data_IF_510616947604
#
_entry.id   IF_510616947604
#
_cell.length_a   1.000
_cell.length_b   1.000
_cell.length_c   1.000
_cell.angle_alpha   90.00
_cell.angle_beta   90.00
_cell.angle_gamma   90.00
#
_symmetry.space_group_name_H-M   'P 1'
#
loop_
_entity.id
_entity.type
_entity.pdbx_description
1 polymer ?
#
# COMPACT_ATOMS: atom_id res chain seq x y z
N UNK A 1 -38.43 -3.05 6.45
CA UNK A 1 -37.18 -2.75 7.84
C UNK A 1 -36.39 -0.96 7.15
N UNK A 2 -36.72 0.21 7.43
CA UNK A 2 -35.47 0.59 7.46
C UNK A 2 -34.45 1.28 7.55
N UNK A 3 -33.94 0.42 9.00
CA UNK A 3 -32.77 0.15 9.40
C UNK A 3 -31.67 -0.98 8.89
N UNK A 4 -32.23 -1.70 8.50
CA UNK A 4 -31.33 -2.90 7.77
C UNK A 4 -30.68 -2.25 6.36
N UNK A 5 -31.97 -1.77 5.43
CA UNK A 5 -31.24 -0.65 4.57
C UNK A 5 -30.39 0.03 4.74
N UNK A 6 -30.55 1.05 5.91
CA UNK A 6 -29.56 1.97 6.45
C UNK A 6 -27.87 1.09 6.34
N UNK A 7 -27.96 0.11 7.31
CA UNK A 7 -26.75 -0.71 7.12
C UNK A 7 -25.93 -1.30 6.00
N UNK A 8 -27.01 -1.82 5.07
CA UNK A 8 -26.22 -2.27 3.73
C UNK A 8 -25.75 -1.20 2.62
N UNK A 9 -26.29 0.09 2.98
CA UNK A 9 -25.76 1.38 2.58
C UNK A 9 -24.29 1.72 3.13
N UNK A 10 -24.18 1.50 4.17
CA UNK A 10 -22.98 1.89 5.20
C UNK A 10 -21.51 1.01 5.33
N UNK A 11 -22.08 -0.43 4.96
CA UNK A 11 -21.10 -1.52 4.99
C UNK A 11 -20.64 -1.12 2.88
N UNK A 12 -21.40 -0.78 2.06
CA UNK A 12 -20.91 -0.65 0.71
C UNK A 12 -20.08 0.58 0.60
N UNK A 13 -20.22 1.42 1.61
CA UNK A 13 -19.33 2.73 2.07
C UNK A 13 -17.92 2.39 2.33
N UNK A 14 -17.87 1.60 3.22
CA UNK A 14 -16.42 1.08 3.70
C UNK A 14 -15.29 0.17 2.35
N UNK A 15 -16.88 -0.81 1.62
CA UNK A 15 -15.95 -1.65 0.68
C UNK A 15 -16.04 -0.25 -0.61
N UNK A 16 -16.29 0.48 -1.01
CA UNK A 16 -15.80 1.45 -2.13
C UNK A 16 -14.55 2.36 -1.65
N UNK A 17 -14.63 2.81 -0.41
CA UNK A 17 -12.87 3.20 0.21
C UNK A 17 -11.93 2.99 0.09
N UNK A 18 -12.12 1.04 0.44
CA UNK A 18 -11.21 0.35 1.00
C UNK A 18 -10.88 -0.09 -0.96
N UNK A 19 -11.54 -0.07 -1.64
CA UNK A 19 -11.86 -0.74 -3.08
C UNK A 19 -10.51 0.63 -4.02
N UNK A 20 -10.79 1.66 -3.67
CA UNK A 20 -10.62 2.83 -4.11
C UNK A 20 -8.66 3.10 -4.00
N UNK A 21 -8.65 2.56 -2.23
CA UNK A 21 -7.04 2.54 -1.91
C UNK A 21 -6.75 1.29 -2.66
N UNK A 22 -7.20 0.41 -2.77
CA UNK A 22 -6.35 -0.77 -3.41
C UNK A 22 -6.29 -0.58 -4.97
N UNK A 23 -7.13 0.05 -5.73
CA UNK A 23 -6.99 0.38 -7.18
C UNK A 23 -5.40 1.44 -7.28
N UNK A 24 -5.32 2.07 -6.44
CA UNK A 24 -4.12 3.05 -6.48
C UNK A 24 -3.31 2.53 -6.07
N UNK A 25 -3.23 1.84 -5.30
CA UNK A 25 -1.69 0.88 -4.77
C UNK A 25 -1.93 0.10 -6.04
N UNK A 26 -2.59 -0.89 -6.15
CA UNK A 26 -2.09 -1.92 -7.26
C UNK A 26 -1.78 -0.91 -8.81
N UNK A 27 -1.89 0.27 -9.04
CA UNK A 27 -1.55 0.81 -10.52
C UNK A 27 0.06 1.66 -9.96
N UNK A 28 -0.31 1.75 -8.72
CA UNK A 28 1.26 2.17 -8.43
C UNK A 28 2.38 1.30 -8.10
N UNK A 29 1.82 0.01 -7.73
CA UNK A 29 3.24 -0.92 -7.83
C UNK A 29 3.07 -1.42 -9.32
N UNK A 30 2.04 -1.36 -10.41
CA UNK A 30 2.39 -1.91 -11.77
C UNK A 30 3.91 -0.98 -11.81
N UNK A 31 3.46 0.41 -12.25
CA UNK A 31 4.54 1.11 -12.50
C UNK A 31 5.62 1.20 -11.84
N UNK A 32 6.11 0.99 -11.09
CA UNK A 32 7.15 0.63 -10.26
C UNK A 32 7.51 -0.46 -10.71
N UNK A 33 6.84 -1.70 -10.86
CA UNK A 33 7.75 -3.03 -11.61
C UNK A 33 8.11 -2.55 -12.44
N UNK A 34 7.67 -2.03 -14.05
CA UNK A 34 7.93 -1.57 -15.09
C UNK A 34 9.23 -0.62 -14.59
N UNK A 35 9.11 0.31 -13.57
CA UNK A 35 10.49 0.89 -13.89
C UNK A 35 11.60 -0.06 -13.34
N UNK A 36 11.70 -0.90 -12.16
CA UNK A 36 12.39 -1.57 -12.51
C UNK A 36 12.69 -2.46 -13.25
N UNK A 37 12.00 -3.14 -14.62
CA UNK A 37 12.44 -3.93 -15.54
C UNK A 37 13.58 -3.23 -16.01
N UNK A 38 12.89 -2.00 -16.52
CA UNK A 38 14.22 -1.21 -17.19
C UNK A 38 15.11 -0.53 -16.80
N UNK A 39 15.58 -0.44 -15.44
CA UNK A 39 16.57 -0.59 -14.49
C UNK A 39 17.67 -1.66 -14.64
N UNK A 40 16.87 -2.97 -14.57
CA UNK A 40 17.72 -4.08 -14.80
C UNK A 40 18.16 -4.54 -16.07
N UNK A 41 17.17 -4.40 -16.94
CA UNK A 41 17.93 -4.23 -18.72
C UNK A 41 19.19 -3.51 -18.91
N UNK A 42 19.11 -2.29 -18.23
CA UNK A 42 20.07 -1.19 -18.43
C UNK A 42 21.26 -1.71 -17.93
N UNK A 43 21.22 -2.19 -16.36
CA UNK A 43 22.02 -3.22 -15.82
C UNK A 43 23.03 -3.95 -16.20
N UNK A 44 22.11 -4.89 -16.97
CA UNK A 44 22.31 -6.81 -17.73
C UNK A 44 23.17 -6.02 -19.25
N UNK A 45 22.70 -4.59 -20.00
CA UNK A 45 23.78 -4.75 -21.02
C UNK A 45 25.08 -3.75 -20.34
N UNK A 46 25.01 -2.97 -19.53
CA UNK A 46 26.43 -2.29 -18.53
C UNK A 46 27.24 -3.28 -19.24
N UNK A 47 27.49 -4.16 -18.25
CA UNK A 47 29.05 -5.51 -18.52
C UNK A 47 29.70 -5.73 -19.82
N UNK A 48 28.19 -5.91 -20.64
CA UNK A 48 28.75 -6.20 -22.17
C UNK A 48 29.22 -4.91 -22.63
N UNK A 49 28.64 -3.97 -22.72
CA UNK A 49 29.18 -2.51 -23.13
C UNK A 49 30.56 -2.23 -22.90
N UNK A 50 30.77 -2.96 -21.18
CA UNK A 50 32.38 -2.46 -20.84
C UNK A 50 33.57 -3.26 -21.59
N UNK A 51 33.02 -4.75 -21.77
CA UNK A 51 33.90 -5.42 -22.55
C UNK A 51 34.06 -5.56 -24.23
N UNK A 52 33.19 -4.56 -24.41
CA UNK A 52 32.94 -4.46 -25.58
C UNK A 52 34.27 -3.00 -26.54
N UNK A 53 35.11 -2.41 -25.43
CA UNK A 53 36.38 -1.88 -25.07
C UNK A 53 36.75 -2.02 -26.43
N UNK A 54 37.27 -3.41 -26.75
CA UNK A 54 37.93 -3.06 -28.04
C UNK A 54 36.93 -2.68 -29.53
N UNK A 55 35.59 -1.98 -29.45
CA UNK A 55 34.73 -1.80 -30.61
C UNK A 55 33.93 0.06 -30.24
N UNK A 56 34.79 0.57 -30.18
CA UNK A 56 34.35 1.94 -29.96
C UNK A 56 33.01 2.23 -30.22
N UNK A 57 32.50 2.34 -31.43
CA UNK A 57 31.38 3.09 -32.06
C UNK A 57 30.06 2.80 -31.66
N UNK A 58 30.07 1.19 -31.49
CA UNK A 58 28.59 0.78 -30.55
C UNK A 58 28.40 1.05 -29.09
N UNK A 59 29.89 1.31 -28.11
CA UNK A 59 29.78 1.63 -26.83
C UNK A 59 28.98 3.09 -26.76
N UNK A 60 28.78 4.25 -27.83
CA UNK A 60 28.34 5.38 -27.53
C UNK A 60 26.76 5.09 -27.86
N UNK A 61 25.87 4.25 -28.91
CA UNK A 61 24.81 4.14 -28.90
C UNK A 61 24.26 3.52 -27.80
N UNK A 62 24.61 2.26 -27.38
CA UNK A 62 23.98 1.71 -25.88
C UNK A 62 23.80 1.86 -24.78
N UNK A 63 25.19 3.05 -25.21
CA UNK A 63 25.60 3.36 -23.36
C UNK A 63 24.47 4.50 -23.23
N UNK A 64 24.54 5.21 -24.26
CA UNK A 64 23.52 6.15 -24.46
C UNK A 64 22.08 6.38 -24.44
N UNK A 65 21.73 4.88 -25.06
CA UNK A 65 20.20 4.44 -24.97
C UNK A 65 19.84 3.70 -23.77
N UNK A 66 21.06 3.44 -22.93
CA UNK A 66 20.43 2.74 -21.64
C UNK A 66 20.43 4.35 -20.52
N UNK A 67 21.32 5.39 -20.74
CA UNK A 67 21.18 6.26 -19.87
C UNK A 67 19.77 6.98 -20.32
N UNK A 68 19.09 6.81 -21.33
CA UNK A 68 17.81 7.64 -22.27
C UNK A 68 16.79 6.75 -21.24
N UNK A 69 16.72 5.49 -20.79
CA UNK A 69 16.12 4.65 -20.51
C UNK A 69 15.57 5.00 -19.04
N UNK A 70 16.77 4.88 -18.34
CA UNK A 70 16.79 5.51 -17.19
C UNK A 70 16.02 6.68 -16.76
N UNK A 71 16.33 7.77 -17.54
CA UNK A 71 15.69 9.30 -17.22
C UNK A 71 14.79 9.18 -17.54
N UNK A 72 14.49 7.82 -18.68
CA UNK A 72 12.48 7.94 -18.65
C UNK A 72 11.58 7.46 -17.90
N UNK A 73 12.13 6.35 -17.45
CA UNK A 73 11.77 5.60 -16.32
C UNK A 73 11.62 5.96 -14.84
N UNK A 74 12.90 7.58 -14.37
CA UNK A 74 12.68 8.00 -13.18
C UNK A 74 11.76 8.68 -12.86
N UNK A 75 10.66 9.25 -13.96
CA UNK A 75 9.83 9.98 -13.06
C UNK A 75 8.24 9.21 -12.94
N UNK A 76 8.23 7.85 -13.84
CA UNK A 76 7.06 6.79 -12.89
C UNK A 76 7.53 6.27 -12.42
N UNK A 77 8.92 5.92 -11.75
CA UNK A 77 8.73 5.62 -10.34
C UNK A 77 8.73 6.49 -9.21
N UNK A 78 9.03 8.00 -10.04
CA UNK A 78 8.52 8.94 -8.45
C UNK A 78 6.91 8.95 -8.32
N UNK A 79 6.32 8.99 -9.06
CA UNK A 79 4.51 9.13 -9.24
C UNK A 79 3.96 8.21 -8.64
N UNK A 80 4.54 6.65 -8.93
CA UNK A 80 4.43 5.33 -8.34
C UNK A 80 4.27 5.81 -7.05
N UNK A 81 5.61 6.47 -6.36
CA UNK A 81 5.16 6.54 -5.15
C UNK A 81 4.89 7.44 -4.49
N UNK A 82 4.56 8.15 -5.13
CA UNK A 82 3.74 9.47 -4.71
C UNK A 82 2.23 9.08 -4.54
N UNK A 83 1.90 7.98 -5.70
CA UNK A 83 0.68 7.75 -5.38
C UNK A 83 0.41 6.43 -4.08
N UNK A 84 1.62 5.94 -4.38
CA UNK A 84 1.44 4.93 -2.97
C UNK A 84 1.25 5.20 -1.45
N UNK A 85 2.31 6.47 -1.34
CA UNK A 85 2.43 7.42 -0.07
C UNK A 85 0.88 7.44 0.00
N UNK A 86 0.26 8.57 -1.12
CA UNK A 86 -1.63 9.14 -0.72
C UNK A 86 -2.42 7.74 -0.24
N UNK A 87 -2.48 6.46 -0.76
CA UNK A 87 -3.17 5.57 -0.75
C UNK A 87 -3.02 5.24 0.74
N UNK A 88 -2.00 5.23 2.04
CA UNK A 88 -1.66 5.15 3.19
C UNK A 88 -2.44 6.29 3.54
N UNK A 89 -2.51 7.68 3.38
CA UNK A 89 -3.20 8.67 4.01
C UNK A 89 -4.51 8.65 4.33
N UNK A 90 -5.73 7.52 3.36
CA UNK A 90 -6.60 6.90 3.22
C UNK A 90 -7.45 6.16 4.03
N UNK A 91 -6.27 5.08 4.94
CA UNK A 91 -6.41 3.92 5.39
C UNK A 91 -7.79 4.18 6.35
N UNK A 92 -7.13 5.39 7.15
CA UNK A 92 -7.54 6.21 8.54
C UNK A 92 -9.03 6.37 8.19
N UNK A 93 -9.54 6.55 7.10
CA UNK A 93 -10.80 6.90 7.06
C UNK A 93 -11.77 5.72 6.99
N UNK A 94 -11.72 4.90 6.21
CA UNK A 94 -12.27 3.72 5.84
C UNK A 94 -12.17 2.82 7.61
N UNK A 95 -11.77 2.86 8.17
CA UNK A 95 -11.72 2.52 9.67
C UNK A 95 -12.43 3.29 10.55
N UNK A 96 -12.79 4.40 10.55
CA UNK A 96 -13.31 5.34 11.23
C UNK A 96 -15.01 4.88 10.65
N UNK A 97 -15.26 4.93 9.76
CA UNK A 97 -16.53 4.89 9.45
C UNK A 97 -17.01 3.19 9.72
N UNK A 98 -15.99 1.94 9.39
CA UNK A 98 -16.25 0.80 10.09
C UNK A 98 -16.58 1.07 11.74
N UNK A 99 -15.21 1.36 12.52
CA UNK A 99 -15.94 1.41 13.72
C UNK A 99 -16.86 2.25 14.61
N UNK A 100 -17.09 3.43 13.72
CA UNK A 100 -18.04 3.98 14.16
C UNK A 100 -19.93 3.55 14.20
N UNK A 101 -19.69 2.63 13.04
CA UNK A 101 -21.06 1.52 12.97
C UNK A 101 -20.83 0.19 14.04
N UNK A 102 -19.62 -0.18 14.35
CA UNK A 102 -19.25 -0.95 15.64
C UNK A 102 -19.90 -0.15 16.52
N UNK A 103 -20.31 0.83 16.71
CA UNK A 103 -20.96 1.55 17.84
C UNK A 103 -22.30 1.34 17.96
N UNK A 104 -23.31 1.11 16.64
CA UNK A 104 -24.33 1.42 16.97
C UNK A 104 -25.05 -0.35 17.41
N UNK A 105 -25.18 -0.58 18.33
CA UNK A 105 -25.81 -1.02 19.19
C UNK A 105 -27.02 -1.63 18.83
N UNK A 106 -28.12 -0.98 18.18
CA UNK A 106 -29.10 -1.51 17.31
C UNK A 106 -29.15 -2.19 15.86
N UNK A 107 -28.04 -2.44 15.67
CA UNK A 107 -27.55 -3.31 14.73
C UNK A 107 -27.44 -4.84 15.23
N UNK A 108 -28.29 -6.23 14.34
CA UNK A 108 -27.68 -7.77 14.85
C UNK A 108 -26.50 -7.67 15.25
N UNK A 109 -26.12 -9.07 15.87
CA UNK A 109 -24.80 -9.09 16.39
C UNK A 109 -23.88 -10.03 15.14
N UNK A 110 -25.10 -10.94 14.64
CA UNK A 110 -24.37 -10.97 12.99
C UNK A 110 -24.14 -9.87 12.23
N UNK A 111 -25.14 -8.45 11.75
CA UNK A 111 -23.78 -7.85 10.95
C UNK A 111 -23.10 -6.72 12.01
N UNK A 112 -22.86 -6.85 13.07
CA UNK A 112 -21.51 -6.66 13.38
C UNK A 112 -20.67 -7.38 13.21
N UNK A 113 -20.45 -8.59 13.38
CA UNK A 113 -19.36 -9.28 12.95
C UNK A 113 -19.25 -9.53 11.44
N UNK A 114 -20.22 -8.57 10.77
CA UNK A 114 -19.95 -9.10 9.35
C UNK A 114 -18.73 -7.39 9.21
N UNK A 115 -19.25 -6.73 9.65
CA UNK A 115 -18.61 -5.14 9.81
C UNK A 115 -17.28 -5.75 10.10
N UNK A 116 -16.56 -6.08 11.08
CA UNK A 116 -15.74 -6.24 11.88
C UNK A 116 -14.88 -7.63 11.04
N UNK A 117 -15.52 -8.25 10.21
CA UNK A 117 -14.64 -8.61 9.55
C UNK A 117 -14.23 -8.53 8.47
N UNK A 118 -15.21 -7.58 8.05
CA UNK A 118 -15.15 -6.86 6.59
C UNK A 118 -13.39 -5.97 6.59
N UNK A 119 -13.84 -5.12 8.08
CA UNK A 119 -12.65 -4.52 8.27
C UNK A 119 -11.37 -5.33 8.82
N UNK A 120 -10.84 -6.29 9.24
CA UNK A 120 -10.05 -6.88 9.34
C UNK A 120 -9.53 -7.62 8.30
N UNK A 121 -10.25 -8.33 6.81
CA UNK A 121 -9.95 -8.69 5.99
C UNK A 121 -9.15 -7.27 5.09
N UNK A 122 -10.05 -5.96 5.41
CA UNK A 122 -9.18 -4.90 4.75
C UNK A 122 -8.20 -5.12 5.25
N UNK A 123 -7.68 -4.62 6.24
CA UNK A 123 -6.59 -4.86 7.22
C UNK A 123 -5.11 -5.32 6.55
N UNK A 124 -5.74 -7.00 6.49
CA UNK A 124 -4.88 -7.85 5.95
C UNK A 124 -4.42 -7.45 4.65
N UNK A 125 -5.36 -6.94 3.91
CA UNK A 125 -5.56 -6.60 2.16
C UNK A 125 -4.24 -5.50 2.53
N UNK A 126 -4.33 -4.44 2.95
CA UNK A 126 -3.24 -3.35 3.10
C UNK A 126 -2.18 -3.65 3.67
N UNK A 127 -2.03 -4.94 4.81
CA UNK A 127 -0.50 -5.15 5.10
C UNK A 127 0.18 -5.80 4.00
N UNK A 128 -0.33 -6.61 3.46
CA UNK A 128 0.45 -7.03 1.98
C UNK A 128 0.84 -6.21 1.06
N UNK A 129 -0.23 -5.48 0.62
CA UNK A 129 -0.09 -4.61 -0.53
C UNK A 129 1.36 -3.88 -0.02
N UNK A 130 1.64 -3.22 1.52
CA UNK A 130 2.54 -2.48 2.20
C UNK A 130 3.71 -3.13 1.97
N UNK A 131 3.80 -4.52 2.65
CA UNK A 131 4.74 -5.53 2.23
C UNK A 131 5.40 -5.54 0.76
N UNK A 132 4.56 -5.60 -0.51
CA UNK A 132 5.15 -5.66 -1.65
C UNK A 132 5.91 -4.53 -1.80
N UNK A 133 5.02 -3.41 -1.25
CA UNK A 133 5.85 -1.79 -2.10
C UNK A 133 7.34 -1.51 -1.20
N UNK A 134 7.22 -2.77 0.14
CA UNK A 134 8.98 -2.48 0.94
C UNK A 134 9.46 -3.36 0.18
N UNK A 135 8.92 -4.47 -0.76
CA UNK A 135 9.35 -5.08 -1.76
C UNK A 135 10.08 -4.12 -2.73
N UNK A 136 9.15 -3.79 -3.48
CA UNK A 136 9.52 -3.34 -4.33
C UNK A 136 10.61 -1.97 -4.42
N UNK A 137 10.46 -1.19 -3.51
CA UNK A 137 11.39 -0.18 -3.05
C UNK A 137 12.82 -0.63 -2.47
N UNK A 138 12.86 -2.08 -1.71
CA UNK A 138 14.18 -2.18 -1.59
C UNK A 138 14.83 -3.16 -3.14
N UNK A 139 14.19 -3.70 -3.95
CA UNK A 139 14.81 -4.00 -5.29
C UNK A 139 15.10 -3.38 -5.98
N UNK A 140 14.66 -1.51 -5.78
CA UNK A 140 15.06 -0.57 -6.53
C UNK A 140 16.06 0.57 -6.27
N UNK A 141 16.19 0.10 -4.64
CA UNK A 141 17.61 0.66 -3.88
C UNK A 141 18.35 -0.35 -4.35
N UNK A 142 18.47 -1.56 -4.23
CA UNK A 142 19.59 -2.59 -4.76
C UNK A 142 19.72 -2.68 -6.41
N UNK A 143 18.82 -2.20 -6.87
CA UNK A 143 18.99 -2.26 -8.76
C UNK A 143 19.79 -1.01 -8.74
N UNK A 144 19.43 0.55 -8.27
CA UNK A 144 20.44 1.35 -8.42
C UNK A 144 21.03 2.21 -7.56
N UNK A 145 21.98 0.24 -6.86
CA UNK A 145 22.97 1.10 -5.55
C UNK A 145 22.60 2.64 -4.99
N UNK A 146 21.62 2.72 -4.78
CA UNK A 146 21.05 3.90 -4.18
C UNK A 146 20.47 3.58 -2.93
N UNK A 147 20.56 4.16 -1.76
CA UNK A 147 20.02 4.23 -0.57
C UNK A 147 18.70 5.07 -0.29
N UNK A 148 18.57 6.22 -1.38
CA UNK A 148 17.56 7.55 -1.72
C UNK A 148 15.98 6.73 -0.94
N UNK A 149 15.63 5.89 -1.12
CA UNK A 149 14.26 5.31 -0.69
C UNK A 149 14.12 4.77 0.81
N UNK A 150 15.14 4.81 1.62
CA UNK A 150 15.59 3.93 2.67
C UNK A 150 14.39 4.83 3.93
N UNK A 151 14.54 5.72 3.61
CA UNK A 151 13.24 6.54 4.83
C UNK A 151 12.19 6.32 3.89
N UNK A 152 11.57 6.03 2.90
CA UNK A 152 10.05 5.66 2.55
C UNK A 152 10.30 4.29 3.02
N UNK A 153 11.40 3.16 2.76
CA UNK A 153 11.15 1.55 3.32
C UNK A 153 10.46 1.62 4.72
N UNK A 154 11.50 2.45 5.54
CA UNK A 154 11.45 2.63 7.16
C UNK A 154 9.68 3.52 7.33
N UNK A 155 9.75 4.05 6.85
CA UNK A 155 7.87 4.60 6.93
C UNK A 155 6.99 3.68 6.74
N UNK A 156 7.39 2.89 5.48
CA UNK A 156 5.96 1.60 5.32
C UNK A 156 6.31 0.53 5.93
N UNK A 157 7.55 0.37 6.81
CA UNK A 157 7.42 -0.90 8.13
C UNK A 157 7.01 -0.15 8.89
N UNK A 158 6.91 1.19 9.18
CA UNK A 158 6.20 1.40 10.57
C UNK A 158 4.75 1.49 10.67
N UNK A 159 4.07 2.19 9.12
CA UNK A 159 2.49 2.32 8.92
C UNK A 159 2.59 0.57 8.93
N UNK A 160 3.22 -0.50 8.12
CA UNK A 160 2.62 -2.04 7.99
C UNK A 160 2.22 -2.63 9.46
N UNK A 161 3.37 -2.27 10.36
CA UNK A 161 3.45 -2.52 12.02
C UNK A 161 2.21 -1.65 12.43
N UNK A 162 1.83 -0.73 12.43
CA UNK A 162 0.35 0.22 13.18
C UNK A 162 -0.81 -1.21 12.20
N UNK A 163 -0.74 -1.43 10.66
CA UNK A 163 -1.68 -2.12 10.42
C UNK A 163 -2.06 -3.31 10.94
N UNK A 164 -1.08 -3.75 11.41
CA UNK A 164 -0.79 -5.35 11.94
C UNK A 164 -1.78 -5.49 13.31
N UNK A 165 -0.74 -4.33 14.37
CA UNK A 165 -1.27 -4.06 15.48
C UNK A 165 -2.68 -3.62 15.55
N UNK A 166 -3.16 -2.85 14.77
CA UNK A 166 -4.49 -2.20 14.70
C UNK A 166 -5.85 -3.70 14.06
N UNK A 167 -5.07 -4.76 13.07
CA UNK A 167 -6.09 -5.57 12.60
C UNK A 167 -6.04 -6.39 13.89
N UNK A 168 -5.29 -6.77 14.57
CA UNK A 168 -5.09 -7.34 15.71
C UNK A 168 -5.84 -7.23 16.95
N UNK A 169 -5.94 -5.70 16.96
CA UNK A 169 -7.23 -5.19 17.78
C UNK A 169 -8.20 -5.46 17.71
N UNK A 170 -8.58 -5.20 16.40
CA UNK A 170 -9.64 -5.58 15.40
C UNK A 170 -10.09 -6.97 15.64
N UNK A 171 -9.84 -8.06 15.28
CA UNK A 171 -9.68 -9.18 15.03
C UNK A 171 -10.11 -10.12 16.92
N UNK A 172 -9.72 -8.86 18.11
CA UNK A 172 -9.96 -9.17 19.55
C UNK A 172 -11.53 -8.67 19.64
N UNK A 173 -11.89 -7.91 18.89
CA UNK A 173 -13.37 -7.26 19.67
C UNK A 173 -13.83 -8.49 19.50
N UNK A 174 -15.01 -8.48 21.11
CA UNK A 174 -15.96 -9.37 20.91
C UNK A 174 -17.36 -8.65 20.84
N UNK A 175 -17.74 -8.13 19.39
CA UNK A 175 -18.88 -7.91 19.61
C UNK A 175 -19.97 -7.67 19.98
N UNK A 176 -20.31 -8.77 21.11
CA UNK A 176 -21.36 -9.12 22.20
C UNK A 176 -20.98 -8.40 23.18
N UNK A 177 -19.82 -7.58 23.39
CA UNK A 177 -19.11 -7.03 25.10
C UNK A 177 -18.43 -5.92 24.58
N UNK A 178 -18.26 -5.47 23.40
CA UNK A 178 -17.47 -4.49 23.06
C UNK A 178 -18.07 -3.40 23.63
N UNK A 179 -17.20 -1.54 24.01
CA UNK A 179 -17.45 -0.43 24.32
C UNK A 179 -17.34 0.26 23.70
N UNK A 180 -17.59 1.35 23.92
CA UNK A 180 -17.36 2.75 23.28
C UNK A 180 -15.90 3.26 23.54
N UNK A 181 -15.31 3.03 24.67
CA UNK A 181 -13.78 2.97 25.25
C UNK A 181 -13.09 1.79 24.47
N UNK A 182 -13.50 1.39 24.01
CA UNK A 182 -12.48 -0.25 23.53
C UNK A 182 -12.30 0.20 21.69
N UNK A 183 -13.68 0.95 21.75
CA UNK A 183 -14.25 1.88 20.02
C UNK A 183 -13.05 2.75 19.54
N UNK A 184 -12.54 3.81 20.99
CA UNK A 184 -12.03 4.79 20.62
C UNK A 184 -10.53 4.70 21.06
N UNK A 185 -10.19 3.68 21.50
CA UNK A 185 -8.84 3.28 21.53
C UNK A 185 -8.04 2.68 19.95
N UNK A 186 -9.44 1.94 19.44
CA UNK A 186 -8.68 1.21 18.02
C UNK A 186 -8.95 3.18 17.32
N UNK A 187 -9.85 3.85 16.84
CA UNK A 187 -9.61 5.02 16.38
C UNK A 187 -8.45 5.55 16.63
N UNK A 188 -7.86 5.82 18.13
CA UNK A 188 -6.90 7.12 18.19
C UNK A 188 -5.61 5.78 17.48
N UNK A 189 -5.33 4.71 17.27
CA UNK A 189 -4.36 3.86 17.08
C UNK A 189 -4.34 4.07 15.33
N UNK A 190 -5.64 4.50 14.66
CA UNK A 190 -5.82 4.55 13.61
C UNK A 190 -5.61 5.92 13.05
N UNK A 191 -5.42 6.67 13.56
CA UNK A 191 -4.85 8.64 13.34
C UNK A 191 -3.46 8.34 13.31
N UNK A 192 -2.28 7.15 13.81
CA UNK A 192 -1.01 7.39 13.68
C UNK A 192 -0.89 6.85 12.82
N UNK A 193 -1.39 6.04 11.70
CA UNK A 193 -1.19 5.42 10.47
C UNK A 193 -1.51 7.05 9.45
#
# INVERSE_FOLDING_TARGET
MPEIQNAGRQIAMIDEDFASVEQTMSEGIQEAKQGLEIIQQVQTALPDIRKLGDQANDLGNVTLDGANKLEKALPDITRSVGTIVKAIETISSGINIGLEQLKDKRLPVEEREQIKQQISENLARQHENILQLIQLFTQLQEATGSTALQDSIDKLNEVNQFISDLKTVVDGIDVNSVTNDDLTIIQDQAKQV
#
